data_IF_303792712377
#
_entry.id   IF_303792712377
#
_cell.length_a   1.000
_cell.length_b   1.000
_cell.length_c   1.000
_cell.angle_alpha   90.00
_cell.angle_beta   90.00
_cell.angle_gamma   90.00
#
_symmetry.space_group_name_H-M   'P 1'
#
loop_
_entity.id
_entity.type
_entity.pdbx_description
1 polymer ?
#
# COMPACT_ATOMS: atom_id res chain seq x y z
N UNK A 1 -15.76 -8.03 1.61
CA UNK A 1 -17.42 -7.71 1.60
C UNK A 1 -17.84 -8.56 0.31
N UNK A 2 -16.98 -8.23 -1.04
CA UNK A 2 -17.46 -8.75 -2.40
C UNK A 2 -17.25 -9.58 -2.93
N UNK A 3 -15.45 -10.19 -2.62
CA UNK A 3 -15.13 -11.01 -3.05
C UNK A 3 -15.97 -12.31 -2.92
N UNK A 4 -16.22 -12.39 -2.02
CA UNK A 4 -16.54 -13.52 -1.57
C UNK A 4 -18.46 -14.12 -2.52
N UNK A 5 -18.60 -12.95 -2.71
CA UNK A 5 -20.14 -12.91 -3.61
C UNK A 5 -19.26 -13.50 -5.24
N UNK A 6 -18.48 -12.70 -5.68
CA UNK A 6 -17.91 -12.86 -6.89
C UNK A 6 -17.14 -14.52 -6.75
N UNK A 7 -17.01 -14.97 -5.87
CA UNK A 7 -16.09 -16.38 -6.18
C UNK A 7 -17.86 -17.34 -5.93
N UNK A 8 -18.43 -17.19 -5.06
CA UNK A 8 -19.67 -17.73 -5.51
C UNK A 8 -20.18 -18.08 -7.09
N UNK A 9 -20.54 -17.12 -7.06
CA UNK A 9 -21.11 -16.68 -8.52
C UNK A 9 -20.02 -17.53 -10.03
N UNK A 10 -18.78 -17.26 -9.82
CA UNK A 10 -17.55 -18.13 -10.70
C UNK A 10 -17.65 -19.87 -10.10
N UNK A 11 -18.07 -20.30 -9.00
CA UNK A 11 -17.95 -21.32 -8.69
C UNK A 11 -19.01 -22.40 -9.42
N UNK A 12 -20.45 -21.81 -9.70
CA UNK A 12 -20.86 -22.47 -10.69
C UNK A 12 -20.59 -22.82 -12.29
N UNK A 13 -19.67 -22.00 -12.70
CA UNK A 13 -19.09 -22.16 -13.85
C UNK A 13 -17.88 -23.08 -13.78
N UNK A 14 -17.05 -22.83 -13.20
CA UNK A 14 -16.44 -24.06 -13.13
C UNK A 14 -16.51 -25.32 -12.74
N UNK A 15 -17.62 -25.62 -11.99
CA UNK A 15 -18.13 -26.83 -11.69
C UNK A 15 -19.19 -27.37 -12.33
N UNK A 16 -19.83 -26.90 -13.38
CA UNK A 16 -20.93 -27.16 -14.46
C UNK A 16 -20.18 -28.34 -15.60
N UNK A 17 -20.31 -29.52 -15.37
CA UNK A 17 -19.69 -30.23 -16.40
C UNK A 17 -21.11 -30.83 -17.62
N UNK A 18 -21.02 -29.60 -18.40
CA UNK A 18 -21.97 -30.01 -19.85
C UNK A 18 -21.19 -29.68 -21.13
N UNK A 19 -21.95 -29.95 -21.85
CA UNK A 19 -20.92 -29.76 -23.52
C UNK A 19 -20.83 -28.14 -23.55
N UNK A 20 -19.64 -27.82 -24.08
CA UNK A 20 -19.11 -26.32 -23.87
C UNK A 20 -17.96 -26.10 -22.54
N UNK A 21 -18.04 -27.08 -21.84
CA UNK A 21 -16.84 -26.23 -20.58
C UNK A 21 -15.36 -26.61 -20.61
N UNK A 22 -14.77 -26.71 -22.04
CA UNK A 22 -13.66 -26.75 -22.30
C UNK A 22 -13.56 -24.91 -22.10
N UNK A 23 -14.58 -24.41 -22.69
CA UNK A 23 -14.14 -22.82 -23.07
C UNK A 23 -14.42 -22.06 -21.50
N UNK A 24 -15.62 -23.06 -20.64
CA UNK A 24 -15.84 -22.15 -19.38
C UNK A 24 -15.10 -22.42 -18.22
N UNK A 25 -14.25 -23.44 -18.11
CA UNK A 25 -13.63 -23.81 -16.98
C UNK A 25 -11.96 -22.78 -16.93
N UNK A 26 -11.29 -22.35 -18.44
CA UNK A 26 -10.50 -20.84 -18.29
C UNK A 26 -10.94 -19.81 -17.68
N UNK A 27 -12.06 -19.91 -18.24
CA UNK A 27 -12.88 -18.66 -17.97
C UNK A 27 -12.89 -17.89 -16.49
N UNK A 28 -13.56 -19.39 -16.25
CA UNK A 28 -13.53 -19.66 -14.66
C UNK A 28 -12.17 -18.84 -13.65
N UNK A 29 -11.52 -19.90 -13.89
CA UNK A 29 -10.04 -20.02 -13.31
C UNK A 29 -9.57 -18.42 -13.67
N UNK A 30 -9.25 -17.98 -14.97
CA UNK A 30 -8.80 -16.36 -15.02
C UNK A 30 -9.10 -15.82 -14.06
N UNK A 31 -10.84 -15.65 -13.82
CA UNK A 31 -12.04 -14.81 -12.70
C UNK A 31 -11.04 -15.05 -11.39
N UNK A 32 -11.02 -15.97 -11.07
CA UNK A 32 -10.89 -16.31 -9.89
C UNK A 32 -9.60 -16.39 -9.47
N UNK A 33 -8.78 -16.42 -10.23
CA UNK A 33 -7.39 -15.86 -10.17
C UNK A 33 -6.75 -14.22 -10.38
N UNK A 34 -7.60 -13.49 -11.34
CA UNK A 34 -7.26 -12.32 -10.66
C UNK A 34 -8.10 -11.40 -9.89
N UNK A 35 -9.19 -11.91 -9.24
CA UNK A 35 -9.76 -12.02 -7.76
C UNK A 35 -9.05 -11.61 -7.08
N UNK A 36 -7.93 -13.08 -6.94
CA UNK A 36 -7.20 -13.28 -5.71
C UNK A 36 -6.21 -12.19 -5.62
N UNK A 37 -5.50 -11.93 -7.18
CA UNK A 37 -4.66 -10.63 -7.46
C UNK A 37 -5.11 -9.36 -7.44
N UNK A 38 -5.83 -9.27 -7.07
CA UNK A 38 -6.64 -7.72 -7.06
C UNK A 38 -6.60 -7.87 -5.82
N UNK A 39 -7.19 -8.53 -4.96
CA UNK A 39 -7.25 -8.51 -3.25
C UNK A 39 -6.08 -8.27 -2.69
N UNK A 40 -4.60 -9.44 -3.33
CA UNK A 40 -3.37 -9.03 -2.23
C UNK A 40 -3.10 -7.79 -3.20
N UNK A 41 -3.58 -7.20 -4.35
CA UNK A 41 -2.79 -6.05 -5.14
C UNK A 41 -3.52 -4.84 -4.08
N UNK A 42 -4.35 -5.05 -3.96
CA UNK A 42 -5.23 -3.58 -3.13
C UNK A 42 -4.58 -4.02 -1.43
N UNK A 43 -4.60 -5.02 -0.67
CA UNK A 43 -4.11 -4.78 0.79
C UNK A 43 -2.70 -5.12 0.61
N UNK A 44 -1.82 -5.26 -0.99
CA UNK A 44 -0.44 -4.91 -0.48
C UNK A 44 -0.01 -3.25 -0.85
N UNK A 45 -1.13 -2.61 -2.16
CA UNK A 45 -0.92 -1.73 -2.46
C UNK A 45 -1.13 -0.34 -1.36
N UNK A 46 -1.83 -0.73 -0.66
CA UNK A 46 -2.48 0.50 0.45
C UNK A 46 -1.28 0.48 1.44
N UNK A 47 -0.45 -0.58 1.93
CA UNK A 47 0.65 -0.12 3.10
C UNK A 47 1.94 0.60 2.07
N UNK A 48 2.15 -0.56 1.27
CA UNK A 48 3.32 0.32 -0.02
C UNK A 48 3.22 1.85 -0.19
N UNK A 49 2.17 2.61 -0.78
CA UNK A 49 1.82 3.93 -0.80
C UNK A 49 2.02 4.45 0.32
N UNK A 50 1.07 3.89 1.92
CA UNK A 50 1.48 4.67 2.89
C UNK A 50 2.94 4.99 3.27
N UNK A 51 4.33 3.42 3.25
CA UNK A 51 5.79 3.87 3.71
C UNK A 51 5.96 4.56 2.44
N UNK A 52 5.84 4.88 1.32
CA UNK A 52 6.36 5.73 0.35
C UNK A 52 5.90 6.69 0.59
N UNK A 53 4.74 7.74 0.68
CA UNK A 53 4.61 9.19 1.32
C UNK A 53 5.25 9.06 2.76
N UNK A 54 5.15 8.23 3.29
CA UNK A 54 6.05 8.60 4.87
C UNK A 54 7.49 8.86 4.68
N UNK A 55 7.56 8.24 3.46
CA UNK A 55 9.27 8.53 3.61
C UNK A 55 9.03 9.99 2.43
N UNK A 56 8.48 10.01 1.60
CA UNK A 56 8.42 11.72 1.51
C UNK A 56 8.33 12.38 2.01
N UNK A 57 6.98 12.37 3.19
CA UNK A 57 6.70 13.59 4.23
C UNK A 57 7.66 13.75 5.43
N UNK A 58 8.77 12.57 5.49
CA UNK A 58 10.03 12.87 6.11
C UNK A 58 11.12 13.69 6.06
N UNK A 59 11.03 13.45 4.78
CA UNK A 59 12.25 14.11 3.61
C UNK A 59 11.88 15.72 3.26
N UNK A 60 10.43 15.80 3.30
CA UNK A 60 10.11 17.55 3.03
C UNK A 60 10.29 18.14 4.47
N UNK A 61 9.36 17.48 5.80
CA UNK A 61 9.55 18.15 7.06
C UNK A 61 11.33 18.45 7.21
N UNK A 62 12.07 17.53 7.08
CA UNK A 62 13.25 17.69 7.59
C UNK A 62 13.95 18.83 6.62
N UNK A 63 13.62 19.31 5.50
CA UNK A 63 13.59 20.46 4.68
C UNK A 63 13.33 21.40 5.31
N UNK A 64 12.01 21.89 5.58
CA UNK A 64 11.37 22.77 5.78
C UNK A 64 11.72 22.63 7.49
N UNK A 65 12.40 22.30 8.53
CA UNK A 65 12.34 22.24 9.76
C UNK A 65 13.75 22.97 10.14
N UNK A 66 15.03 22.71 8.88
CA UNK A 66 15.95 23.39 8.74
C UNK A 66 16.01 24.71 9.04
N UNK A 67 14.63 25.18 8.70
CA UNK A 67 14.81 26.68 8.55
C UNK A 67 14.35 27.64 10.17
N UNK A 68 13.82 26.14 11.30
CA UNK A 68 14.25 26.95 12.50
C UNK A 68 15.60 27.67 13.27
N UNK A 69 15.55 29.28 13.33
CA UNK A 69 16.17 29.85 13.63
C UNK A 69 17.05 29.14 15.00
N UNK A 70 18.73 28.92 14.64
CA UNK A 70 19.78 28.65 16.20
C UNK A 70 19.53 29.91 16.65
N UNK A 71 18.74 30.33 17.37
CA UNK A 71 18.76 31.59 18.35
C UNK A 71 18.98 31.03 19.73
N UNK A 72 20.46 31.57 20.28
CA UNK A 72 20.87 31.53 21.73
C UNK A 72 21.14 30.80 22.45
N UNK A 73 22.01 30.29 23.07
CA UNK A 73 22.64 30.36 24.13
C UNK A 73 23.85 30.10 24.46
N UNK A 74 24.91 30.61 23.85
CA UNK A 74 26.33 30.56 24.60
C UNK A 74 26.20 31.60 25.36
N UNK A 75 26.07 30.92 26.87
CA UNK A 75 25.73 32.19 28.11
C UNK A 75 27.19 32.33 27.65
N UNK A 76 27.86 33.74 27.87
CA UNK A 76 28.93 34.57 28.31
C UNK A 76 30.02 33.75 29.19
N UNK A 77 30.83 32.91 28.43
CA UNK A 77 32.20 32.28 29.50
C UNK A 77 32.68 33.31 30.03
N UNK A 78 32.29 33.90 30.86
CA UNK A 78 33.42 34.71 31.86
C UNK A 78 34.66 34.73 31.07
N UNK A 79 35.28 35.52 31.24
CA UNK A 79 36.26 36.22 30.94
C UNK A 79 37.01 36.59 32.24
N UNK A 80 37.43 35.15 32.73
CA UNK A 80 38.33 35.20 34.06
C UNK A 80 39.84 35.97 33.95
N UNK A 81 39.93 37.04 34.56
CA UNK A 81 41.32 37.74 34.89
C UNK A 81 41.70 38.50 33.48
N UNK A 82 42.17 40.03 34.17
CA UNK A 82 42.84 40.56 34.41
C UNK A 82 42.87 42.05 35.09
#
# INVERSE_FOLDING_TARGET
MTTLAALLGALPLMLGTGAGSELRRPLGIAIAGGLIVSQLLTLFTTPVIYLAFDSLGRRARERFNRGGPSHGATPPATDAGN
#
